data_IF_103901372169
#
_entry.id   IF_103901372169
#
_cell.length_a   1.000
_cell.length_b   1.000
_cell.length_c   1.000
_cell.angle_alpha   90.00
_cell.angle_beta   90.00
_cell.angle_gamma   90.00
#
_symmetry.space_group_name_H-M   'P 1'
#
loop_
_entity.id
_entity.type
_entity.pdbx_description
1 polymer ?
#
# COMPACT_ATOMS: atom_id res chain seq x y z
N UNK A 1 -23.81 -16.18 1.73
CA UNK A 1 -22.44 -15.74 1.61
C UNK A 1 -21.97 -16.32 3.10
N UNK A 2 -21.00 -17.32 3.13
CA UNK A 2 -20.77 -18.10 4.63
C UNK A 2 -19.48 -16.98 5.22
N UNK A 3 -20.41 -15.90 6.19
CA UNK A 3 -19.66 -15.19 6.49
C UNK A 3 -18.61 -15.43 7.34
N UNK A 4 -18.74 -16.39 8.00
CA UNK A 4 -17.90 -17.26 8.93
C UNK A 4 -16.51 -17.00 8.75
N UNK A 5 -15.86 -17.18 7.48
CA UNK A 5 -14.49 -16.85 7.75
C UNK A 5 -14.02 -15.68 6.89
N UNK A 6 -14.57 -14.91 6.66
CA UNK A 6 -13.84 -13.70 5.82
C UNK A 6 -12.29 -13.27 5.66
N UNK A 7 -11.98 -13.40 6.84
CA UNK A 7 -10.54 -13.22 6.65
C UNK A 7 -9.70 -14.41 6.55
N UNK A 8 -9.75 -15.82 6.44
CA UNK A 8 -9.06 -16.42 6.08
C UNK A 8 -9.49 -16.92 4.29
N UNK A 9 -10.47 -16.23 3.96
CA UNK A 9 -10.82 -15.94 2.54
C UNK A 9 -9.35 -14.89 1.98
N UNK A 10 -9.54 -13.76 2.44
CA UNK A 10 -8.93 -12.80 2.15
C UNK A 10 -7.17 -13.01 1.90
N UNK A 11 -7.20 -13.61 3.31
CA UNK A 11 -5.36 -14.33 3.61
C UNK A 11 -4.83 -15.17 1.97
N UNK A 12 -5.95 -15.68 1.06
CA UNK A 12 -5.72 -16.52 0.11
C UNK A 12 -5.33 -15.65 -1.21
N UNK A 13 -5.90 -14.19 -0.66
CA UNK A 13 -5.72 -13.44 -2.32
C UNK A 13 -4.38 -13.19 -2.47
N UNK A 14 -3.86 -13.06 -3.49
CA UNK A 14 -2.65 -12.60 -4.27
C UNK A 14 -3.00 -11.22 -4.80
N UNK A 15 -3.69 -10.38 -5.22
CA UNK A 15 -4.52 -9.52 -6.28
C UNK A 15 -4.87 -8.39 -4.90
N UNK A 16 -4.32 -7.47 -5.37
CA UNK A 16 -5.33 -6.17 -4.81
C UNK A 16 -6.78 -5.75 -5.09
N UNK A 17 -7.27 -5.89 -6.28
CA UNK A 17 -8.09 -6.37 -7.17
C UNK A 17 -9.28 -7.40 -6.66
N UNK A 18 -8.45 -8.53 -5.98
CA UNK A 18 -9.41 -9.53 -5.80
C UNK A 18 -10.17 -9.10 -4.10
N UNK A 19 -9.14 -8.14 -3.48
CA UNK A 19 -10.13 -7.75 -1.73
C UNK A 19 -11.25 -6.73 -1.99
N UNK A 20 -11.07 -6.16 -2.80
CA UNK A 20 -12.00 -4.80 -3.65
C UNK A 20 -13.34 -5.84 -4.31
N UNK A 21 -12.97 -6.89 -5.14
CA UNK A 21 -14.16 -7.53 -5.49
C UNK A 21 -14.91 -8.36 -4.42
N UNK A 22 -14.25 -9.30 -3.35
CA UNK A 22 -14.37 -9.73 -2.39
C UNK A 22 -15.51 -9.31 -1.24
N UNK A 23 -14.71 -7.93 -1.10
CA UNK A 23 -15.52 -6.59 0.02
C UNK A 23 -16.21 -5.97 -0.67
N UNK A 24 -17.15 -6.01 -2.16
CA UNK A 24 -17.87 -5.51 -2.54
C UNK A 24 -17.61 -3.63 -2.71
N UNK A 25 -16.55 -3.15 -2.85
CA UNK A 25 -15.82 -1.84 -2.55
C UNK A 25 -15.21 -1.46 -4.00
N UNK A 26 -15.84 -0.07 -4.39
CA UNK A 26 -15.73 0.54 -5.60
C UNK A 26 -14.65 0.72 -5.40
N UNK A 27 -13.93 1.42 -6.97
CA UNK A 27 -12.43 1.77 -7.02
C UNK A 27 -12.28 2.09 -8.33
N UNK A 28 -11.60 3.59 -8.36
CA UNK A 28 -11.29 3.64 -10.08
C UNK A 28 -9.91 2.63 -9.92
N UNK A 29 -9.48 1.93 -11.08
CA UNK A 29 -8.45 1.37 -11.56
C UNK A 29 -7.19 2.29 -11.85
N UNK A 30 -6.68 3.42 -11.81
CA UNK A 30 -6.05 4.43 -12.22
C UNK A 30 -5.52 4.65 -10.58
N UNK A 31 -6.19 5.03 -9.83
CA UNK A 31 -5.79 5.31 -8.58
C UNK A 31 -5.22 3.71 -7.63
N UNK A 32 -6.00 2.35 -8.03
CA UNK A 32 -5.69 1.18 -7.61
C UNK A 32 -4.18 0.84 -8.37
N UNK A 33 -3.78 0.87 -10.06
CA UNK A 33 -3.21 0.85 -10.47
C UNK A 33 -1.46 1.05 -10.26
N UNK A 34 -1.51 2.45 -9.58
CA UNK A 34 0.00 3.18 -9.31
C UNK A 34 -0.20 2.81 -7.80
N UNK A 35 -0.91 2.86 -6.58
CA UNK A 35 -1.52 2.56 -5.26
C UNK A 35 -1.35 0.93 -4.52
N UNK A 36 -1.51 0.55 -5.59
CA UNK A 36 -1.88 -1.44 -5.00
C UNK A 36 -1.45 -1.68 -3.55
N UNK A 37 0.26 -1.49 -3.85
CA UNK A 37 1.08 -1.70 -2.44
C UNK A 37 0.87 -1.48 -1.44
N UNK A 38 0.51 -0.13 -1.56
CA UNK A 38 0.59 0.95 -0.50
C UNK A 38 -0.61 1.00 0.42
N UNK A 39 -1.94 0.92 -0.36
CA UNK A 39 -3.39 0.81 0.07
C UNK A 39 -3.27 -0.83 0.96
N UNK A 40 -2.82 -2.01 0.43
CA UNK A 40 -2.26 -2.80 0.93
C UNK A 40 -1.99 -3.01 2.06
N UNK A 41 -0.78 -1.94 2.14
CA UNK A 41 0.29 -1.82 3.33
C UNK A 41 -0.15 -0.88 4.64
N UNK A 42 -1.45 -0.06 4.32
CA UNK A 42 -2.26 0.74 4.68
C UNK A 42 -3.35 -0.25 5.70
N UNK A 43 -4.10 -0.77 4.71
CA UNK A 43 -5.05 -1.89 5.38
C UNK A 43 -4.33 -2.84 6.43
N UNK A 44 -3.15 -3.67 6.32
CA UNK A 44 -2.24 -3.98 7.17
C UNK A 44 -2.47 -3.69 8.27
N UNK A 45 -1.91 -1.92 8.36
CA UNK A 45 -2.28 -1.16 9.64
C UNK A 45 -2.95 -0.64 10.20
N UNK A 46 -3.81 -0.34 9.66
CA UNK A 46 -4.88 -0.47 10.42
C UNK A 46 -5.70 -1.62 11.02
N UNK A 47 -5.91 -2.82 10.22
CA UNK A 47 -6.15 -4.31 10.45
C UNK A 47 -5.42 -4.71 11.40
N UNK A 48 -4.63 -4.10 12.31
CA UNK A 48 -3.60 -4.84 13.46
C UNK A 48 -3.70 -3.33 14.48
N UNK A 49 -4.32 -2.90 14.16
CA UNK A 49 -4.97 -1.86 15.40
C UNK A 49 -6.26 -2.62 16.39
N UNK A 50 -7.44 -3.05 15.27
CA UNK A 50 -8.22 -4.20 15.66
C UNK A 50 -8.10 -5.26 16.57
N UNK A 51 -9.12 -5.05 17.35
CA UNK A 51 -9.51 -6.21 17.61
C UNK A 51 -11.18 -6.94 17.79
N UNK A 52 -10.60 -7.88 16.78
CA UNK A 52 -11.28 -8.70 16.10
C UNK A 52 -12.35 -9.63 17.12
N UNK A 53 -11.81 -9.96 18.51
CA UNK A 53 -12.06 -11.17 19.27
C UNK A 53 -13.45 -11.19 19.47
N UNK A 54 -14.01 -12.11 19.58
CA UNK A 54 -15.42 -12.44 20.21
C UNK A 54 -16.68 -11.60 19.46
N UNK A 55 -16.28 -11.02 17.74
CA UNK A 55 -17.24 -11.09 17.28
C UNK A 55 -17.76 -11.61 16.37
N UNK A 56 -19.02 -11.35 16.12
CA UNK A 56 -19.74 -12.28 15.02
C UNK A 56 -18.92 -11.86 13.51
N UNK A 57 -18.77 -13.20 12.53
CA UNK A 57 -18.57 -12.65 11.06
C UNK A 57 -19.03 -11.57 10.55
N UNK A 58 -19.59 -11.34 10.35
CA UNK A 58 -20.63 -10.02 9.63
C UNK A 58 -19.77 -8.61 10.15
N UNK A 59 -19.60 -8.70 11.46
CA UNK A 59 -19.16 -7.66 12.21
C UNK A 59 -17.51 -7.32 11.76
N UNK A 60 -16.75 -8.41 11.10
CA UNK A 60 -15.80 -8.43 11.11
C UNK A 60 -15.55 -7.89 9.49
N UNK A 61 -16.29 -8.62 8.84
CA UNK A 61 -16.50 -8.52 7.61
C UNK A 61 -17.14 -6.62 6.91
N UNK A 62 -17.98 -6.23 7.99
CA UNK A 62 -17.93 -5.27 7.72
C UNK A 62 -16.33 -3.93 8.31
N UNK A 63 -16.20 -4.64 9.14
CA UNK A 63 -14.67 -3.74 9.54
C UNK A 63 -13.54 -3.68 8.73
N UNK A 64 -13.64 -4.91 7.92
CA UNK A 64 -12.56 -4.98 7.01
C UNK A 64 -12.93 -4.14 5.82
N UNK A 65 -14.02 -4.18 5.41
CA UNK A 65 -14.44 -3.26 4.15
C UNK A 65 -14.53 -2.04 4.51
N UNK A 66 -14.91 -1.60 5.76
CA UNK A 66 -14.62 -0.26 6.03
C UNK A 66 -12.88 0.73 6.46
N UNK A 67 -12.28 -0.64 6.33
CA UNK A 67 -10.71 -0.24 6.52
C UNK A 67 -10.34 -0.46 5.17
N UNK A 68 -10.66 -1.16 4.42
CA UNK A 68 -10.60 -0.99 2.73
C UNK A 68 -10.84 0.32 1.95
N UNK A 69 -12.14 0.83 2.53
CA UNK A 69 -12.56 2.00 1.96
C UNK A 69 -11.57 3.24 2.36
N UNK A 70 -11.35 3.50 3.47
CA UNK A 70 -10.43 4.15 4.05
C UNK A 70 -8.94 4.04 3.86
N UNK A 71 -8.43 3.14 3.75
CA UNK A 71 -7.31 2.92 3.03
C UNK A 71 -7.06 3.56 1.71
N UNK A 72 -8.24 3.04 0.74
CA UNK A 72 -8.14 3.82 -0.49
C UNK A 72 -8.59 5.17 -0.62
N UNK A 73 -8.96 5.60 0.63
CA UNK A 73 -9.51 7.09 0.57
C UNK A 73 -8.17 7.98 0.97
N UNK A 74 -7.58 7.31 1.34
CA UNK A 74 -6.00 8.15 2.08
C UNK A 74 -4.97 8.33 0.44
N UNK A 75 -5.48 7.50 -0.91
CA UNK A 75 -4.52 7.34 -1.60
C UNK A 75 -5.65 8.28 -2.84
N UNK A 76 -6.69 8.07 -2.81
CA UNK A 76 -7.65 8.70 -3.80
C UNK A 76 -8.24 10.31 -3.86
N UNK A 77 -8.02 10.70 -2.54
CA UNK A 77 -7.98 11.77 -2.36
C UNK A 77 -6.58 12.90 -2.30
N UNK A 78 -5.89 11.73 -1.27
CA UNK A 78 -4.30 12.60 -1.01
C UNK A 78 -3.26 12.10 -2.09
N UNK A 79 -2.87 13.01 -3.29
CA UNK A 79 -2.27 12.75 -4.09
C UNK A 79 -1.04 12.70 -3.54
N UNK A 80 -0.13 11.52 -3.51
CA UNK A 80 1.07 11.05 -2.78
C UNK A 80 2.25 11.73 -3.29
N UNK A 81 2.32 12.41 -4.09
CA UNK A 81 2.97 13.32 -4.54
C UNK A 81 2.98 14.73 -3.19
N UNK A 82 1.57 15.27 -3.05
CA UNK A 82 1.82 15.90 -2.34
C UNK A 82 1.97 16.32 -0.75
N UNK A 83 1.19 14.91 -0.34
CA UNK A 83 1.47 14.79 1.06
C UNK A 83 2.88 13.83 0.85
N UNK A 84 3.95 13.68 0.17
CA UNK A 84 4.67 12.75 0.76
C UNK A 84 4.50 11.49 1.38
N UNK A 85 3.72 10.68 1.43
CA UNK A 85 3.33 9.80 2.34
C UNK A 85 4.39 8.36 2.30
N UNK A 86 5.16 8.69 1.11
CA UNK A 86 6.09 7.52 0.82
C UNK A 86 7.49 7.92 1.39
N UNK A 87 8.53 7.12 1.75
CA UNK A 87 9.21 7.11 2.28
C UNK A 87 10.65 8.14 1.01
N UNK A 88 10.56 7.81 0.05
CA UNK A 88 11.19 8.37 -1.07
C UNK A 88 10.83 9.92 -1.15
N UNK A 89 9.48 10.16 -0.89
CA UNK A 89 9.49 11.50 -0.70
C UNK A 89 9.54 12.41 0.44
N UNK A 90 9.43 11.72 1.19
CA UNK A 90 9.81 12.31 2.27
C UNK A 90 11.69 12.18 2.21
N UNK A 91 12.37 11.43 1.94
CA UNK A 91 14.23 11.35 1.88
C UNK A 91 14.34 12.23 0.98
N UNK A 92 13.61 12.37 -0.15
CA UNK A 92 13.95 13.72 -0.80
C UNK A 92 13.19 15.18 -0.99
N UNK A 93 13.05 15.70 -0.61
CA UNK A 93 12.76 17.19 0.05
C UNK A 93 13.15 18.20 -0.65
N UNK A 94 12.55 19.19 -1.87
CA UNK A 94 12.86 20.02 -3.06
C UNK A 94 13.25 20.79 -1.97
N UNK A 95 12.67 21.70 -0.65
CA UNK A 95 13.22 22.24 0.05
C UNK A 95 14.42 22.43 0.66
N UNK A 96 14.77 21.04 0.81
CA UNK A 96 15.81 20.78 1.80
C UNK A 96 16.83 20.20 1.14
N UNK A 97 17.02 20.43 0.05
CA UNK A 97 17.96 19.40 -1.23
C UNK A 97 18.99 18.56 -0.29
N UNK A 98 19.46 17.52 -0.97
CA UNK A 98 20.54 16.88 -0.40
C UNK A 98 22.14 17.26 -0.69
N UNK A 99 22.96 17.66 0.05
CA UNK A 99 24.32 18.31 -0.31
C UNK A 99 24.94 17.77 -1.81
N UNK A 100 25.21 18.45 -2.53
CA UNK A 100 25.54 18.38 -4.22
C UNK A 100 26.87 17.58 -4.28
N UNK A 101 26.12 16.49 -4.38
CA UNK A 101 27.35 15.03 -4.38
C UNK A 101 26.81 13.80 -5.25
N UNK A 102 27.12 13.90 -6.19
CA UNK A 102 27.23 12.99 -7.52
C UNK A 102 26.12 12.13 -7.26
N UNK A 103 24.99 12.15 -7.54
CA UNK A 103 23.63 10.78 -7.77
C UNK A 103 24.12 10.43 -8.92
N UNK A 104 24.95 11.05 -9.90
CA UNK A 104 25.28 10.56 -11.49
C UNK A 104 26.38 9.28 -11.26
N UNK A 105 26.09 8.33 -11.46
CA UNK A 105 26.97 7.32 -11.05
C UNK A 105 26.84 6.53 -12.43
N UNK A 106 28.12 6.85 -13.26
CA UNK A 106 28.36 6.65 -14.80
C UNK A 106 28.42 4.69 -14.46
N UNK A 107 27.22 4.43 -15.79
CA UNK A 107 27.59 2.75 -15.84
C UNK A 107 28.68 2.21 -16.07
N UNK A 108 29.58 2.57 -16.96
CA UNK A 108 31.50 2.48 -16.77
C UNK A 108 32.10 2.35 -15.56
N UNK A 109 31.29 3.47 -14.42
CA UNK A 109 32.39 3.29 -13.45
C UNK A 109 31.87 1.87 -12.39
N UNK A 110 30.71 1.30 -12.32
CA UNK A 110 29.97 0.09 -11.96
C UNK A 110 30.73 -0.91 -12.16
N UNK A 111 30.76 -1.16 -14.15
CA UNK A 111 31.45 -2.53 -14.66
C UNK A 111 33.12 -2.82 -13.89
N UNK A 112 33.74 -1.36 -13.99
CA UNK A 112 35.09 -1.67 -13.43
C UNK A 112 35.03 -2.22 -12.22
N UNK A 113 33.98 -2.67 -11.07
CA UNK A 113 34.16 -2.56 -9.89
C UNK A 113 34.00 -4.64 -9.93
N UNK A 114 33.22 -5.17 -11.35
CA UNK A 114 32.85 -6.52 -11.75
C UNK A 114 34.41 -7.14 -12.63
N UNK A 115 35.06 -5.55 -13.38
CA UNK A 115 36.04 -6.85 -13.78
C UNK A 115 37.31 -6.36 -13.19
N UNK A 116 37.45 -7.76 -12.16
CA UNK A 116 38.94 -7.86 -12.25
C UNK A 116 39.19 -9.28 -11.55
N UNK A 117 39.97 -10.24 -13.16
CA UNK A 117 40.32 -11.06 -13.02
C UNK A 117 42.05 -10.60 -13.34
#
# INVERSE_FOLDING_TARGET
MDVTDILARLKRLSAAEEFFSVLGVAYDPKVLNVSRLHIMKRVGQYLAEEDFSGLPGQVIAARVRATLERAYEDFAISSPLTHRIFKVLKDHDPNKPAAPGHTFVPFDSVLKRFGRE
#
